data_IF_927072603610
#
_entry.id   IF_927072603610
#
_cell.length_a   1.000
_cell.length_b   1.000
_cell.length_c   1.000
_cell.angle_alpha   90.00
_cell.angle_beta   90.00
_cell.angle_gamma   90.00
#
_symmetry.space_group_name_H-M   'P 1'
#
loop_
_entity.id
_entity.type
_entity.pdbx_description
1 polymer ?
#
# COMPACT_ATOMS: atom_id res chain seq x y z
N UNK A 1 0.45 0.80 -29.97
CA UNK A 1 -0.32 -0.86 -29.12
C UNK A 1 -1.04 -0.87 -27.67
N UNK A 2 -1.42 -0.75 -27.07
CA UNK A 2 -1.94 -0.49 -25.38
C UNK A 2 -1.45 -1.86 -24.85
N UNK A 3 -0.71 -1.27 -23.76
CA UNK A 3 0.15 -2.43 -23.03
C UNK A 3 -0.80 -3.77 -22.59
N UNK A 4 -0.47 -4.86 -22.69
CA UNK A 4 -1.60 -5.68 -21.76
C UNK A 4 -0.86 -6.60 -20.83
N UNK A 5 -1.46 -6.13 -20.08
CA UNK A 5 -0.89 -6.15 -18.77
C UNK A 5 -0.76 -8.07 -18.28
N UNK A 6 -1.62 -8.92 -18.78
CA UNK A 6 -1.36 -10.44 -18.64
C UNK A 6 -0.43 -10.50 -19.64
N UNK A 7 -0.36 -10.37 -20.98
CA UNK A 7 0.38 -10.72 -22.04
C UNK A 7 1.91 -10.29 -21.77
N UNK A 8 2.29 -9.00 -21.95
CA UNK A 8 3.38 -8.21 -21.81
C UNK A 8 3.91 -8.19 -20.52
N UNK A 9 3.43 -8.37 -19.21
CA UNK A 9 3.29 -8.75 -18.43
C UNK A 9 4.38 -10.12 -18.13
N UNK A 10 3.73 -11.15 -18.68
CA UNK A 10 4.20 -12.26 -18.59
C UNK A 10 5.82 -12.01 -19.49
N UNK A 11 5.55 -11.76 -20.70
CA UNK A 11 6.66 -11.43 -21.47
C UNK A 11 7.78 -10.75 -20.55
N UNK A 12 7.68 -9.20 -19.40
CA UNK A 12 8.89 -8.46 -18.72
C UNK A 12 9.01 -9.59 -17.93
N UNK A 13 8.18 -10.41 -17.12
CA UNK A 13 8.74 -11.44 -15.81
C UNK A 13 9.67 -12.51 -16.53
N UNK A 14 10.12 -13.16 -17.82
CA UNK A 14 10.54 -13.72 -18.36
C UNK A 14 11.77 -13.37 -19.38
N UNK A 15 11.53 -12.11 -18.82
CA UNK A 15 12.95 -11.08 -20.03
C UNK A 15 14.00 -11.80 -19.45
N UNK A 16 15.56 -11.54 -20.16
CA UNK A 16 16.60 -11.83 -20.03
C UNK A 16 16.92 -10.39 -19.03
N UNK A 17 18.04 -10.03 -18.33
CA UNK A 17 18.14 -8.84 -17.67
C UNK A 17 18.53 -7.44 -18.56
N UNK A 18 18.95 -7.87 -19.60
CA UNK A 18 19.14 -6.80 -20.75
C UNK A 18 18.05 -6.60 -21.82
N UNK A 19 16.99 -7.40 -21.57
CA UNK A 19 15.94 -6.67 -22.08
C UNK A 19 14.65 -6.23 -21.06
N UNK A 20 14.54 -6.72 -19.86
CA UNK A 20 14.35 -5.70 -18.53
C UNK A 20 14.83 -4.24 -18.58
N UNK A 21 16.40 -4.32 -18.70
CA UNK A 21 16.82 -3.15 -18.55
C UNK A 21 15.50 -1.77 -19.37
N UNK A 22 15.77 -2.72 -20.83
CA UNK A 22 14.46 -1.93 -21.84
C UNK A 22 13.21 -1.49 -21.29
N UNK A 23 12.55 -2.48 -20.75
CA UNK A 23 11.47 -2.34 -20.53
C UNK A 23 11.61 -1.38 -19.54
N UNK A 24 12.29 -1.28 -18.21
CA UNK A 24 12.50 -0.12 -16.73
C UNK A 24 12.39 1.09 -17.83
N UNK A 25 13.33 1.39 -18.85
CA UNK A 25 13.58 2.50 -20.00
C UNK A 25 12.34 3.56 -19.96
N UNK A 26 11.43 2.49 -20.43
CA UNK A 26 10.31 2.66 -21.07
C UNK A 26 9.41 3.12 -19.95
N UNK A 27 9.43 2.18 -18.94
CA UNK A 27 8.38 2.70 -17.67
C UNK A 27 8.64 3.56 -16.72
N UNK A 28 10.08 4.08 -16.94
CA UNK A 28 10.65 5.49 -17.10
C UNK A 28 10.13 6.60 -17.73
N UNK A 29 10.23 6.53 -18.74
CA UNK A 29 9.89 7.37 -19.84
C UNK A 29 8.98 7.75 -19.43
N UNK A 30 7.81 6.76 -19.84
CA UNK A 30 5.86 6.71 -19.56
C UNK A 30 5.82 7.57 -18.48
N UNK A 31 6.58 7.41 -16.75
CA UNK A 31 6.48 7.93 -15.43
C UNK A 31 6.19 9.85 -16.06
N UNK A 32 7.62 10.37 -16.75
CA UNK A 32 8.62 11.45 -17.07
C UNK A 32 7.29 11.96 -18.48
N UNK A 33 6.69 11.17 -19.01
CA UNK A 33 5.46 12.19 -19.78
C UNK A 33 4.36 12.25 -19.47
N UNK A 34 4.24 11.24 -18.20
CA UNK A 34 2.43 11.79 -17.60
C UNK A 34 2.62 12.29 -16.21
N UNK A 35 3.77 12.55 -15.61
CA UNK A 35 4.01 13.06 -14.36
C UNK A 35 5.34 14.21 -14.21
N UNK A 36 5.21 15.05 -13.03
CA UNK A 36 6.54 15.90 -13.01
C UNK A 36 7.55 15.30 -12.40
N UNK A 37 8.40 15.89 -12.61
CA UNK A 37 9.81 15.05 -11.88
C UNK A 37 9.70 14.99 -10.38
N UNK A 38 8.09 15.40 -9.41
CA UNK A 38 8.39 15.06 -8.32
C UNK A 38 8.67 13.52 -8.04
N UNK A 39 9.71 13.23 -7.06
CA UNK A 39 9.43 11.91 -6.00
C UNK A 39 9.13 11.98 -4.90
N UNK A 40 7.73 11.64 -4.83
CA UNK A 40 7.03 12.00 -3.67
C UNK A 40 7.48 10.89 -2.18
N UNK A 41 8.38 11.69 -1.35
CA UNK A 41 9.06 10.21 0.21
C UNK A 41 8.28 10.51 1.27
N UNK A 42 7.52 9.45 1.39
CA UNK A 42 6.23 9.24 2.49
C UNK A 42 7.20 8.66 3.75
N UNK A 43 6.88 9.11 4.46
CA UNK A 43 7.25 8.82 6.12
C UNK A 43 6.38 9.17 7.31
N UNK A 44 5.59 7.83 7.32
CA UNK A 44 4.24 7.89 8.50
C UNK A 44 5.01 7.45 9.24
N UNK A 45 4.79 8.48 10.27
CA UNK A 45 5.22 8.53 12.03
C UNK A 45 4.98 7.36 12.73
N UNK A 46 4.23 6.43 12.60
CA UNK A 46 3.97 4.95 13.30
C UNK A 46 5.16 4.19 12.74
N UNK A 47 6.28 4.40 12.36
CA UNK A 47 7.52 4.13 12.26
C UNK A 47 8.85 5.17 12.57
N UNK A 48 9.59 4.80 13.25
CA UNK A 48 10.64 6.43 12.97
C UNK A 48 11.83 6.00 11.87
N UNK A 49 11.92 7.06 11.22
CA UNK A 49 12.52 7.59 10.01
C UNK A 49 13.45 8.56 10.32
N UNK A 50 14.58 8.45 9.71
CA UNK A 50 15.58 9.71 9.67
C UNK A 50 16.83 9.19 8.74
N UNK A 51 17.05 10.35 7.90
CA UNK A 51 18.20 10.29 6.81
C UNK A 51 18.93 11.63 6.54
N UNK A 52 19.76 11.51 6.03
CA UNK A 52 20.33 13.46 6.22
C UNK A 52 19.88 14.40 5.23
N UNK A 53 18.84 13.52 4.56
CA UNK A 53 17.44 14.71 3.13
C UNK A 53 16.39 14.84 4.51
N UNK A 54 16.19 14.15 5.48
CA UNK A 54 14.98 14.42 6.12
C UNK A 54 14.59 13.86 7.49
N UNK A 55 14.15 14.50 8.46
CA UNK A 55 13.97 13.94 9.21
C UNK A 55 12.39 14.49 9.97
N UNK A 56 11.80 13.17 10.56
CA UNK A 56 10.18 13.22 10.73
C UNK A 56 9.83 14.43 11.87
N UNK A 57 8.73 15.15 11.48
CA UNK A 57 8.46 16.91 12.12
C UNK A 57 8.27 16.21 13.86
N UNK A 58 7.02 15.45 13.70
CA UNK A 58 7.05 14.85 14.94
C UNK A 58 6.61 13.12 14.85
N UNK A 59 6.21 12.70 16.06
CA UNK A 59 6.23 11.56 16.15
C UNK A 59 4.84 11.09 15.81
N UNK A 60 4.00 12.18 16.03
CA UNK A 60 2.87 12.02 15.94
C UNK A 60 1.73 12.68 14.79
N UNK A 61 2.58 12.61 14.53
CA UNK A 61 2.01 13.52 12.60
C UNK A 61 1.16 12.32 11.63
N UNK A 62 1.30 11.33 11.64
CA UNK A 62 0.21 9.94 11.81
C UNK A 62 0.90 8.72 11.97
N UNK A 63 -0.02 8.69 13.07
CA UNK A 63 0.02 7.05 13.53
C UNK A 63 -1.39 6.21 13.36
N UNK A 64 -0.95 4.42 13.49
CA UNK A 64 -1.78 3.50 13.16
C UNK A 64 -2.56 3.22 14.08
N UNK A 65 -3.92 3.47 14.26
CA UNK A 65 -4.94 2.79 15.22
C UNK A 65 -5.31 1.63 14.78
N UNK A 66 -5.30 0.25 16.02
CA UNK A 66 -6.01 -0.48 15.77
C UNK A 66 -8.06 -0.73 16.11
N UNK A 67 -8.54 -1.02 15.57
CA UNK A 67 -9.66 -0.59 15.93
C UNK A 67 -10.47 -2.42 16.68
N UNK A 68 -9.46 -3.55 16.60
CA UNK A 68 -9.72 -4.63 16.80
C UNK A 68 -8.49 -5.02 17.87
N UNK A 69 -7.32 -4.01 18.18
CA UNK A 69 -6.04 -4.29 18.96
C UNK A 69 -5.61 -4.99 18.39
N UNK A 70 -4.49 -6.54 18.91
CA UNK A 70 -4.06 -7.13 17.98
C UNK A 70 -4.58 -8.32 17.48
N UNK A 71 -6.18 -8.84 18.05
CA UNK A 71 -7.10 -9.72 17.69
C UNK A 71 -7.43 -9.72 15.78
N UNK A 72 -7.33 -10.87 15.46
CA UNK A 72 -7.41 -11.32 13.90
C UNK A 72 -8.06 -12.82 14.12
N UNK A 73 -9.20 -13.01 13.64
CA UNK A 73 -9.42 -14.26 13.31
C UNK A 73 -9.22 -14.72 12.09
N UNK A 74 -8.43 -14.00 10.92
CA UNK A 74 -8.29 -14.67 9.81
C UNK A 74 -6.66 -15.14 9.70
N UNK A 75 -5.84 -14.86 10.61
CA UNK A 75 -4.95 -15.25 11.24
C UNK A 75 -3.89 -15.57 9.78
N UNK A 76 -3.54 -15.16 8.62
CA UNK A 76 -3.07 -14.85 7.98
C UNK A 76 -1.68 -16.01 7.95
N UNK A 77 -1.18 -16.73 7.19
CA UNK A 77 0.00 -17.31 7.48
C UNK A 77 1.89 -16.00 7.30
N UNK A 78 1.70 -14.85 6.46
CA UNK A 78 2.33 -14.45 6.78
C UNK A 78 2.51 -13.23 7.74
N UNK A 79 1.48 -12.73 8.47
CA UNK A 79 1.61 -12.00 9.46
C UNK A 79 0.95 -12.62 11.01
N UNK A 80 0.16 -13.56 10.27
CA UNK A 80 -0.44 -14.08 12.27
C UNK A 80 -1.02 -12.94 13.18
N UNK A 81 -1.37 -12.07 12.89
CA UNK A 81 -1.81 -10.77 13.19
C UNK A 81 -0.82 -10.07 13.80
N UNK A 82 0.45 -10.05 13.95
CA UNK A 82 1.78 -9.81 14.30
C UNK A 82 2.14 -8.24 14.16
N UNK A 83 1.30 -7.74 12.74
CA UNK A 83 1.73 -6.78 12.42
C UNK A 83 0.54 -5.81 12.97
N UNK A 84 -0.11 -6.01 13.77
CA UNK A 84 -1.24 -5.18 14.87
C UNK A 84 -0.39 -4.60 15.81
N UNK A 85 0.60 -5.44 16.61
CA UNK A 85 1.30 -4.90 18.00
C UNK A 85 2.20 -3.94 17.23
N UNK A 86 2.11 -3.59 15.91
CA UNK A 86 2.89 -1.83 15.62
C UNK A 86 1.79 -0.69 15.63
N UNK A 87 0.45 -1.25 16.08
CA UNK A 87 -0.32 -0.58 15.81
C UNK A 87 -1.07 -0.29 17.31
N UNK A 88 -1.43 1.43 18.00
CA UNK A 88 -2.17 1.76 18.84
C UNK A 88 -3.28 1.44 19.03
N UNK A 89 -3.97 0.73 19.98
CA UNK A 89 -5.50 0.14 20.49
C UNK A 89 -6.38 0.99 20.44
N UNK A 90 -7.32 0.93 19.48
CA UNK A 90 -8.56 1.75 19.81
C UNK A 90 -9.92 0.76 19.40
N UNK A 91 -10.32 0.10 20.76
CA UNK A 91 -10.87 -0.95 19.95
C UNK A 91 -12.71 -0.74 20.64
N UNK A 92 -12.62 0.62 20.88
CA UNK A 92 -14.34 0.71 21.26
C UNK A 92 -14.43 2.44 20.07
N UNK A 93 -15.54 2.82 19.95
CA UNK A 93 -15.40 4.03 18.88
C UNK A 93 -15.02 5.62 20.18
N UNK A 94 -14.98 5.57 21.41
CA UNK A 94 -15.20 5.89 22.38
C UNK A 94 -13.32 6.48 22.38
N UNK A 95 -12.65 5.15 22.30
CA UNK A 95 -11.06 5.45 22.22
C UNK A 95 -10.44 5.43 21.25
N UNK A 96 -11.17 5.42 20.30
CA UNK A 96 -10.48 6.00 18.56
C UNK A 96 -10.61 7.56 18.85
N UNK A 97 -12.04 7.99 19.08
CA UNK A 97 -12.46 9.23 18.99
C UNK A 97 -11.42 10.42 20.17
N UNK A 98 -11.03 9.73 21.11
CA UNK A 98 -10.00 10.61 22.29
C UNK A 98 -8.55 10.41 21.36
N UNK A 99 -8.37 9.27 21.01
CA UNK A 99 -7.07 8.72 20.39
C UNK A 99 -6.55 10.35 19.07
N UNK A 100 -7.82 10.16 18.76
CA UNK A 100 -7.63 10.81 17.19
C UNK A 100 -7.74 12.26 17.69
N UNK A 101 -8.54 12.73 19.09
CA UNK A 101 -8.46 14.07 19.44
C UNK A 101 -6.98 14.58 20.01
N UNK A 102 -5.90 13.24 21.09
CA UNK A 102 -5.11 13.56 21.29
C UNK A 102 -3.82 13.96 20.29
N UNK A 103 -4.14 12.97 19.19
CA UNK A 103 -3.20 13.29 18.31
C UNK A 103 -3.40 14.64 17.38
N UNK A 104 -4.54 15.29 17.16
CA UNK A 104 -4.77 16.61 16.80
C UNK A 104 -3.99 17.59 18.18
N UNK A 105 -4.15 17.53 18.63
CA UNK A 105 -3.91 18.23 19.80
C UNK A 105 -2.30 18.45 20.17
N UNK A 106 -1.73 17.49 19.43
CA UNK A 106 -0.15 17.07 19.77
C UNK A 106 0.04 17.66 18.33
N UNK A 107 -0.49 18.40 17.23
CA UNK A 107 -0.14 18.62 15.77
C UNK A 107 -0.25 17.71 14.84
N UNK A 108 -0.55 16.45 15.12
CA UNK A 108 -0.41 15.16 13.82
C UNK A 108 -1.80 15.94 13.06
N UNK A 109 -1.00 15.17 11.61
CA UNK A 109 -2.10 15.94 10.26
C UNK A 109 -3.02 14.49 10.18
N UNK A 110 -2.85 13.47 10.49
CA UNK A 110 -3.54 11.84 10.47
C UNK A 110 -3.65 10.96 10.91
N UNK A 111 -4.10 10.36 10.52
CA UNK A 111 -4.22 8.77 11.07
C UNK A 111 -4.45 7.47 9.85
N UNK A 112 -3.85 6.42 10.11
CA UNK A 112 -4.12 5.33 9.59
C UNK A 112 -5.47 4.51 10.54
N UNK A 113 -5.89 3.78 10.22
CA UNK A 113 -7.36 3.15 10.86
C UNK A 113 -7.48 1.62 10.18
N UNK A 114 -6.95 1.05 10.85
CA UNK A 114 -7.33 -0.96 10.31
C UNK A 114 -7.61 -1.55 11.78
N UNK A 115 -7.29 -2.58 11.51
CA UNK A 115 -7.46 -3.71 12.48
C UNK A 115 -7.27 -5.12 12.18
N UNK A 116 -7.55 -6.30 12.86
CA UNK A 116 -7.60 -7.72 12.42
C UNK A 116 -8.82 -8.00 11.95
N UNK A 117 -8.61 -8.73 10.36
CA UNK A 117 -9.80 -9.39 9.91
C UNK A 117 -10.65 -10.45 11.06
N UNK A 118 -11.71 -10.36 10.65
CA UNK A 118 -13.24 -11.90 10.89
C UNK A 118 -12.34 -12.55 10.00
N UNK A 119 -12.76 -13.83 10.43
CA UNK A 119 -12.92 -15.41 9.75
C UNK A 119 -13.45 -14.80 7.74
N UNK A 120 -14.25 -14.16 7.73
CA UNK A 120 -14.70 -13.64 6.51
C UNK A 120 -13.51 -12.33 5.82
N UNK A 121 -12.60 -12.09 6.05
CA UNK A 121 -11.60 -11.29 5.65
C UNK A 121 -12.20 -9.83 5.58
N UNK A 122 -13.18 -9.56 6.66
CA UNK A 122 -13.25 -7.87 6.44
C UNK A 122 -12.65 -7.89 7.84
N UNK A 123 -12.37 -5.82 7.64
CA UNK A 123 -12.31 -5.79 9.07
C UNK A 123 -13.69 -4.67 9.69
N UNK A 124 -13.57 -5.37 11.17
CA UNK A 124 -15.32 -4.39 11.88
C UNK A 124 -15.44 -3.42 11.68
N UNK A 125 -15.59 -2.38 10.42
CA UNK A 125 -15.59 -1.19 10.86
C UNK A 125 -16.78 -0.14 10.87
N UNK A 126 -18.16 -1.22 10.74
CA UNK A 126 -19.17 -0.48 10.58
C UNK A 126 -19.68 -0.24 12.16
N UNK A 127 -19.04 -0.32 13.03
CA UNK A 127 -19.39 0.10 14.13
C UNK A 127 -18.85 1.38 14.73
N UNK A 128 -17.27 1.54 13.71
CA UNK A 128 -17.09 3.29 13.77
C UNK A 128 -17.58 3.94 12.54
N UNK A 129 -17.78 3.85 12.02
CA UNK A 129 -19.03 4.91 11.05
C UNK A 129 -18.66 5.79 11.21
N UNK A 130 -20.04 6.25 12.37
CA UNK A 130 -19.97 7.51 12.71
C UNK A 130 -19.00 7.96 13.27
N UNK A 131 -17.99 7.50 14.12
CA UNK A 131 -16.53 7.94 15.03
C UNK A 131 -15.12 8.23 14.15
N UNK A 132 -15.33 7.86 12.96
CA UNK A 132 -14.53 8.28 11.54
C UNK A 132 -15.15 9.04 10.91
N UNK A 133 -16.48 9.57 10.76
CA UNK A 133 -17.21 11.25 10.09
C UNK A 133 -16.63 12.02 11.45
N UNK A 134 -16.73 12.03 12.73
CA UNK A 134 -16.65 12.58 13.97
C UNK A 134 -15.04 13.26 13.54
N UNK A 135 -14.20 12.18 13.67
CA UNK A 135 -12.74 12.25 13.49
C UNK A 135 -12.95 13.31 11.95
N UNK A 136 -13.42 13.08 10.93
CA UNK A 136 -13.16 13.66 10.15
C UNK A 136 -13.78 15.48 10.08
N UNK A 137 -15.02 15.37 10.28
CA UNK A 137 -15.71 16.92 10.98
C UNK A 137 -15.25 17.66 11.83
N UNK A 138 -14.98 16.97 12.71
CA UNK A 138 -14.41 17.80 14.51
C UNK A 138 -13.30 17.97 14.59
N UNK A 139 -12.13 17.45 13.87
CA UNK A 139 -10.69 17.09 14.07
C UNK A 139 -10.12 17.70 12.75
N UNK A 140 -10.62 17.84 11.87
CA UNK A 140 -10.07 17.89 10.84
C UNK A 140 -8.97 17.07 10.52
N UNK A 141 -8.74 15.68 10.41
CA UNK A 141 -7.49 14.97 10.47
C UNK A 141 -7.95 14.08 9.37
N UNK A 142 -6.77 13.81 8.02
CA UNK A 142 -6.22 12.96 7.31
C UNK A 142 -6.69 11.69 8.31
N UNK A 143 -7.55 10.78 7.13
CA UNK A 143 -8.29 9.40 7.43
C UNK A 143 -7.79 8.43 6.56
N UNK A 144 -6.80 7.57 6.46
CA UNK A 144 -6.78 6.28 5.32
C UNK A 144 -6.94 4.86 5.56
N UNK A 145 -8.33 4.12 5.42
CA UNK A 145 -8.44 2.83 5.90
C UNK A 145 -7.98 1.97 5.85
N UNK A 146 -7.75 0.67 6.07
CA UNK A 146 -7.01 -0.40 5.77
C UNK A 146 -8.34 -1.49 5.80
N UNK A 147 -8.91 -1.57 4.71
CA UNK A 147 -10.93 -2.33 5.08
C UNK A 147 -10.48 -4.05 4.96
N UNK A 148 -9.87 -4.35 4.65
CA UNK A 148 -9.29 -5.82 4.23
C UNK A 148 -10.73 -5.92 2.77
N UNK A 149 -11.65 -7.01 3.22
CA UNK A 149 -12.64 -7.42 2.20
C UNK A 149 -13.47 -6.26 2.51
N UNK A 150 -14.43 -5.97 1.66
CA UNK A 150 -15.99 -4.82 1.78
C UNK A 150 -17.05 -5.15 1.80
N UNK A 151 -17.78 -4.50 2.87
CA UNK A 151 -19.15 -5.07 2.42
C UNK A 151 -19.61 -3.84 1.72
N UNK A 152 -21.39 -3.71 1.33
CA UNK A 152 -21.65 -1.87 0.94
C UNK A 152 -21.78 -1.81 1.92
N UNK A 153 -22.25 -1.70 3.56
CA UNK A 153 -22.48 -1.22 4.84
C UNK A 153 -21.22 -0.69 4.65
N UNK A 154 -20.37 -1.31 4.72
CA UNK A 154 -19.04 -0.67 5.77
C UNK A 154 -18.25 0.29 4.39
N UNK A 155 -18.74 -0.03 3.18
CA UNK A 155 -18.58 1.30 1.79
C UNK A 155 -19.33 2.51 2.12
N UNK A 156 -20.89 2.16 2.52
CA UNK A 156 -21.41 3.50 3.02
C UNK A 156 -21.08 3.99 3.92
N UNK A 157 -20.74 3.46 5.11
CA UNK A 157 -20.12 4.37 6.46
C UNK A 157 -18.50 4.99 6.26
N UNK A 158 -17.71 4.35 5.57
CA UNK A 158 -16.57 4.96 4.85
C UNK A 158 -16.92 6.09 3.82
N UNK A 159 -18.19 5.64 2.79
CA UNK A 159 -17.82 7.31 2.36
C UNK A 159 -18.78 8.35 2.73
N UNK A 160 -19.76 8.00 3.52
CA UNK A 160 -20.99 9.23 4.35
C UNK A 160 -19.63 9.79 5.44
N UNK A 161 -18.52 8.70 5.78
CA UNK A 161 -17.61 9.68 6.56
C UNK A 161 -16.36 10.46 6.03
N UNK A 162 -16.42 10.53 4.86
CA UNK A 162 -15.50 11.01 3.89
C UNK A 162 -14.11 10.71 4.33
N UNK A 163 -13.74 9.76 4.46
CA UNK A 163 -12.35 9.18 4.33
C UNK A 163 -11.55 9.54 2.86
N UNK A 164 -10.37 9.76 3.27
CA UNK A 164 -9.31 10.07 2.25
C UNK A 164 -8.48 9.22 1.18
N UNK A 165 -9.05 7.68 2.05
CA UNK A 165 -8.44 6.56 1.06
C UNK A 165 -8.81 5.76 1.35
N UNK A 166 -9.59 4.46 1.01
CA UNK A 166 -9.02 2.77 1.36
C UNK A 166 -8.32 1.97 0.62
N UNK A 167 -7.70 1.36 1.36
CA UNK A 167 -6.40 0.22 1.31
C UNK A 167 -7.61 -0.95 1.30
N UNK A 168 -6.36 -1.86 0.51
CA UNK A 168 -6.82 -3.23 0.88
C UNK A 168 -6.03 -3.82 -0.17
N UNK A 169 -5.44 -5.13 0.21
CA UNK A 169 -4.50 -6.35 -0.69
C UNK A 169 -5.14 -6.69 -1.70
N UNK A 170 -4.77 -7.08 -2.64
CA UNK A 170 -5.13 -7.42 -3.94
C UNK A 170 -4.54 -8.82 -4.75
N UNK A 171 -4.57 -10.04 -4.15
CA UNK A 171 -4.36 -11.07 -4.41
C UNK A 171 -5.09 -11.80 -5.95
N UNK A 172 -4.18 -12.37 -6.74
CA UNK A 172 -4.79 -12.15 -7.96
C UNK A 172 -4.48 -13.78 -8.35
N UNK A 173 -4.17 -14.50 -7.26
CA UNK A 173 -4.26 -16.18 -7.23
C UNK A 173 -5.16 -16.76 -6.24
N UNK A 174 -6.21 -18.02 -6.48
CA UNK A 174 -7.32 -18.41 -5.76
C UNK A 174 -5.99 -19.47 -4.75
N UNK A 175 -4.74 -19.94 -5.32
CA UNK A 175 -4.21 -20.66 -4.69
C UNK A 175 -3.47 -20.11 -3.25
N UNK A 176 -3.06 -19.03 -3.23
CA UNK A 176 -2.25 -17.73 -2.77
C UNK A 176 -2.96 -17.27 -1.64
N UNK A 177 -4.54 -16.92 -2.09
CA UNK A 177 -5.42 -16.46 -1.16
C UNK A 177 -5.96 -17.63 -0.50
N UNK A 178 -5.75 -18.79 -0.78
CA UNK A 178 -6.86 -19.73 0.16
C UNK A 178 -5.23 -20.15 1.09
N UNK A 179 -4.37 -20.40 1.14
CA UNK A 179 -3.38 -20.92 1.32
C UNK A 179 -2.84 -19.67 2.45
N UNK A 180 -2.48 -18.51 2.36
CA UNK A 180 -2.29 -17.75 2.97
C UNK A 180 -2.89 -16.87 3.56
N UNK A 181 -3.84 -16.45 3.41
CA UNK A 181 -5.27 -15.29 3.76
C UNK A 181 -6.12 -16.36 3.89
N UNK A 182 -6.74 -17.40 3.95
CA UNK A 182 -7.12 -18.58 4.40
C UNK A 182 -8.98 -17.98 3.58
N UNK A 183 -8.60 -17.34 2.38
CA UNK A 183 -10.02 -17.04 1.89
C UNK A 183 -9.95 -17.63 0.47
N UNK A 184 -10.67 -18.60 0.25
CA UNK A 184 -11.73 -19.09 -0.75
C UNK A 184 -12.14 -18.05 -2.18
N UNK A 185 -12.26 -18.51 -3.35
CA UNK A 185 -12.12 -17.51 -4.25
C UNK A 185 -11.70 -16.21 -3.95
N UNK A 186 -10.45 -15.89 -3.48
CA UNK A 186 -9.73 -14.51 -3.30
C UNK A 186 -9.97 -13.66 -4.12
N UNK A 187 -9.32 -13.81 -5.47
CA UNK A 187 -9.55 -12.49 -6.46
C UNK A 187 -10.72 -12.23 -7.47
N UNK A 188 -11.67 -13.07 -6.83
CA UNK A 188 -13.21 -12.58 -7.43
C UNK A 188 -13.80 -11.67 -6.30
N UNK A 189 -13.64 -11.78 -5.08
CA UNK A 189 -14.47 -11.12 -3.57
C UNK A 189 -13.15 -9.86 -3.58
N UNK A 190 -11.74 -9.86 -3.98
CA UNK A 190 -11.27 -8.58 -4.06
C UNK A 190 -11.60 -7.73 -5.00
N UNK A 191 -11.80 -8.25 -6.81
CA UNK A 191 -12.64 -7.33 -7.40
C UNK A 191 -13.97 -6.63 -7.09
N UNK A 192 -14.44 -7.81 -6.39
CA UNK A 192 -15.93 -7.34 -5.93
C UNK A 192 -15.83 -6.04 -4.98
N UNK A 193 -14.96 -6.41 -3.58
CA UNK A 193 -14.74 -4.98 -2.72
C UNK A 193 -13.83 -4.14 -3.37
N UNK A 194 -13.19 -3.99 -4.72
CA UNK A 194 -13.13 -2.58 -5.35
C UNK A 194 -14.32 -2.51 -6.13
N UNK A 195 -15.35 -3.14 -6.42
CA UNK A 195 -16.53 -2.58 -7.26
C UNK A 195 -17.31 -1.71 -6.72
N UNK A 196 -17.57 -2.33 -5.24
CA UNK A 196 -18.30 -2.01 -3.53
C UNK A 196 -18.04 -0.68 -3.33
N UNK A 197 -16.57 -0.70 -3.08
CA UNK A 197 -15.90 0.96 -2.61
C UNK A 197 -16.08 2.12 -3.63
N UNK A 198 -15.67 1.63 -5.24
CA UNK A 198 -16.07 2.11 -6.51
C UNK A 198 -17.32 2.51 -6.94
N UNK A 199 -18.34 1.97 -6.31
CA UNK A 199 -19.94 2.16 -6.34
C UNK A 199 -20.47 3.35 -5.33
N UNK A 200 -19.12 3.44 -4.44
CA UNK A 200 -19.71 4.64 -2.91
C UNK A 200 -18.95 5.53 -3.13
N UNK A 201 -18.16 5.74 -4.60
CA UNK A 201 -16.84 7.16 -4.46
C UNK A 201 -16.08 7.08 -3.52
N UNK A 202 -15.25 6.04 -2.82
CA UNK A 202 -14.53 5.99 -1.76
C UNK A 202 -13.44 6.08 -3.05
N UNK A 203 -12.04 6.46 -2.47
CA UNK A 203 -11.20 6.52 -3.34
C UNK A 203 -10.24 5.51 -2.67
N UNK A 204 -9.76 4.32 -3.74
CA UNK A 204 -9.33 3.62 -3.55
C UNK A 204 -7.58 3.23 -3.83
N UNK A 205 -7.14 2.92 -2.84
CA UNK A 205 -5.62 2.51 -2.98
C UNK A 205 -5.18 1.03 -2.96
N UNK A 206 -5.31 0.29 -3.85
CA UNK A 206 -4.95 -0.71 -4.13
C UNK A 206 -3.90 -1.35 -3.32
N UNK A 207 -3.05 -2.63 -2.62
CA UNK A 207 -2.02 -3.12 -2.32
C UNK A 207 -1.90 -4.25 -3.09
N UNK A 208 -0.73 -4.16 -4.01
CA UNK A 208 -0.23 -5.83 -4.36
C UNK A 208 0.94 -5.79 -3.60
N UNK A 209 1.13 -7.23 -2.58
CA UNK A 209 1.93 -7.76 -2.54
C UNK A 209 3.11 -8.83 -3.03
N UNK A 210 3.83 -8.35 -3.65
CA UNK A 210 5.33 -9.22 -4.26
C UNK A 210 5.96 -10.33 -3.29
N UNK A 211 5.74 -11.40 -3.61
CA UNK A 211 6.11 -12.85 -3.00
C UNK A 211 5.57 -13.25 -2.26
N UNK A 212 3.97 -12.96 -2.01
CA UNK A 212 2.92 -13.44 -1.27
C UNK A 212 2.76 -14.93 -0.94
N UNK A 213 3.21 -15.87 -2.19
CA UNK A 213 3.05 -17.15 -2.22
C UNK A 213 4.18 -17.43 -1.29
N UNK A 214 4.83 -17.10 -0.78
CA UNK A 214 6.20 -17.80 0.56
C UNK A 214 7.62 -17.16 -0.11
N UNK A 215 7.66 -16.09 -0.99
CA UNK A 215 8.88 -15.52 -1.78
C UNK A 215 8.55 -15.69 -2.90
N UNK A 216 7.94 -16.78 -3.79
CA UNK A 216 7.35 -16.91 -4.91
C UNK A 216 6.80 -15.81 -5.76
N UNK A 217 7.28 -15.55 -6.66
CA UNK A 217 5.95 -14.78 -7.97
C UNK A 217 4.51 -15.26 -8.28
N UNK A 218 3.48 -15.26 -7.76
CA UNK A 218 2.01 -16.25 -8.15
C UNK A 218 1.66 -15.24 -7.86
N UNK A 219 0.21 -14.56 -8.92
CA UNK A 219 -0.52 -13.90 -9.18
C UNK A 219 -0.46 -12.40 -8.89
N UNK A 220 0.59 -11.76 -8.77
CA UNK A 220 0.90 -10.42 -8.96
C UNK A 220 0.17 -9.76 -10.21
N UNK A 221 0.57 -10.31 -11.04
CA UNK A 221 0.34 -9.89 -12.78
C UNK A 221 -1.12 -9.94 -12.94
N UNK A 222 -1.95 -11.07 -12.42
CA UNK A 222 -3.44 -11.51 -12.22
C UNK A 222 -4.22 -10.33 -11.08
N UNK A 223 -3.21 -9.38 -9.97
CA UNK A 223 -3.52 -8.85 -9.25
C UNK A 223 -3.66 -7.70 -9.63
N UNK A 224 -2.64 -7.05 -10.60
CA UNK A 224 -2.77 -5.88 -11.77
C UNK A 224 -3.86 -5.54 -12.26
N UNK A 225 -4.33 -7.01 -12.87
CA UNK A 225 -5.18 -7.41 -14.08
C UNK A 225 -6.65 -6.72 -13.13
N UNK A 226 -7.10 -7.25 -12.34
CA UNK A 226 -8.09 -7.24 -11.40
C UNK A 226 -8.39 -6.02 -11.08
N UNK A 227 -6.88 -4.85 -10.52
CA UNK A 227 -7.07 -3.71 -10.59
C UNK A 227 -7.24 -2.84 -11.78
N UNK A 228 -7.15 -3.22 -12.64
CA UNK A 228 -6.87 -2.08 -13.87
C UNK A 228 -8.66 -2.55 -14.36
N UNK A 229 -9.45 -2.65 -14.25
CA UNK A 229 -10.91 -3.27 -14.58
C UNK A 229 -11.61 -2.20 -13.82
N UNK A 230 -11.31 -1.39 -12.57
CA UNK A 230 -11.77 -0.14 -12.68
C UNK A 230 -10.81 0.78 -12.56
N UNK A 231 -10.84 2.21 -11.46
CA UNK A 231 -10.70 3.20 -11.42
C UNK A 231 -9.93 4.08 -10.40
N UNK A 232 -8.51 2.93 -9.88
CA UNK A 232 -8.05 2.94 -8.79
C UNK A 232 -7.82 4.53 -8.50
N UNK A 233 -7.29 5.11 -7.31
CA UNK A 233 -6.78 6.79 -7.15
C UNK A 233 -5.53 6.54 -7.25
N UNK A 234 -4.78 5.63 -6.54
CA UNK A 234 -3.41 5.32 -6.49
C UNK A 234 -3.07 3.42 -6.60
N UNK A 235 -1.72 3.20 -7.01
CA UNK A 235 -1.11 1.94 -6.75
C UNK A 235 -0.29 1.87 -5.76
N UNK A 236 -0.14 1.11 -4.90
CA UNK A 236 0.86 0.31 -3.64
C UNK A 236 1.34 -0.80 -3.88
N UNK A 237 2.58 -0.72 -4.14
CA UNK A 237 3.15 -2.19 -3.72
C UNK A 237 4.14 -2.45 -2.89
N UNK A 238 4.07 -3.36 -2.29
CA UNK A 238 4.73 -3.97 -0.78
C UNK A 238 4.93 -5.24 -1.02
N UNK A 239 6.09 -5.50 0.02
CA UNK A 239 6.64 -6.64 -0.89
C UNK A 239 6.88 -7.62 0.59
N UNK A 240 6.47 -8.75 0.62
CA UNK A 240 6.68 -9.76 1.72
C UNK A 240 7.82 -9.48 2.18
N UNK A 241 7.44 -9.73 3.87
CA UNK A 241 8.84 -9.22 4.99
C UNK A 241 8.54 -10.53 5.76
N UNK A 242 9.59 -11.17 6.15
CA UNK A 242 9.71 -12.40 7.49
C UNK A 242 9.12 -11.61 8.22
N UNK A 243 7.99 -12.00 8.82
CA UNK A 243 7.64 -11.66 10.39
C UNK A 243 8.29 -12.97 11.65
N UNK A 244 8.55 -12.34 12.53
CA UNK A 244 8.64 -13.46 13.76
C UNK A 244 7.72 -14.23 14.04
N UNK A 245 7.64 -15.18 14.54
CA UNK A 245 6.44 -16.04 15.18
C UNK A 245 5.40 -16.19 14.20
N UNK A 246 5.66 -15.83 12.66
CA UNK A 246 5.07 -16.80 11.77
C UNK A 246 5.51 -18.30 11.05
N UNK A 247 4.38 -18.39 9.98
CA UNK A 247 5.10 -19.37 9.35
C UNK A 247 5.99 -19.15 8.52
N UNK A 248 5.68 -17.99 7.73
CA UNK A 248 6.39 -17.18 6.63
C UNK A 248 7.98 -16.44 7.07
N UNK A 249 8.29 -16.70 8.57
CA UNK A 249 9.70 -16.10 9.57
C UNK A 249 10.52 -16.40 8.90
N UNK A 250 10.89 -17.75 8.12
CA UNK A 250 12.31 -17.50 7.16
C UNK A 250 12.04 -17.96 5.78
N UNK A 251 11.07 -17.46 5.17
CA UNK A 251 11.12 -17.16 3.84
C UNK A 251 12.29 -16.08 3.22
N UNK A 252 12.29 -16.44 2.33
CA UNK A 252 13.59 -15.27 1.26
C UNK A 252 12.77 -14.41 0.54
N UNK A 253 12.72 -13.54 0.81
CA UNK A 253 11.55 -12.61 0.17
C UNK A 253 12.12 -12.33 -1.30
N UNK A 254 11.25 -11.87 -2.26
CA UNK A 254 11.57 -11.86 -3.81
C UNK A 254 13.01 -10.82 -3.55
N UNK A 255 13.65 -10.96 -5.23
CA UNK A 255 14.90 -10.16 -5.33
C UNK A 255 14.24 -8.84 -5.14
N UNK A 256 15.30 -7.54 -5.34
CA UNK A 256 15.01 -6.23 -5.76
C UNK A 256 14.88 -5.99 -7.57
N UNK A 257 15.53 -7.17 -7.94
CA UNK A 257 15.10 -6.95 -9.46
C UNK A 257 13.58 -7.78 -9.64
N UNK A 258 13.17 -8.51 -8.76
CA UNK A 258 11.59 -9.49 -9.16
C UNK A 258 10.70 -8.21 -8.83
N UNK A 259 10.82 -7.34 -7.69
CA UNK A 259 9.83 -6.63 -7.29
C UNK A 259 10.05 -5.27 -8.24
N UNK A 260 11.70 -4.84 -9.21
CA UNK A 260 11.56 -3.84 -9.93
C UNK A 260 10.61 -4.65 -11.54
N UNK A 261 10.25 -6.06 -11.75
CA UNK A 261 9.84 -6.29 -13.05
C UNK A 261 8.52 -6.23 -12.78
N UNK A 262 7.72 -6.10 -11.43
CA UNK A 262 6.12 -6.10 -11.03
C UNK A 262 6.32 -5.10 -11.37
N UNK A 263 6.65 -4.06 -10.75
CA UNK A 263 6.89 -2.14 -10.69
C UNK A 263 6.19 -1.67 -12.02
N UNK A 264 7.47 -2.48 -13.24
CA UNK A 264 7.51 -1.84 -14.59
C UNK A 264 6.13 -2.30 -15.06
N UNK A 265 5.98 -3.73 -15.02
CA UNK A 265 4.29 -4.02 -15.43
C UNK A 265 3.34 -2.93 -14.86
N UNK A 266 3.36 -2.78 -13.68
CA UNK A 266 2.79 -1.93 -12.93
C UNK A 266 2.52 -0.45 -13.78
N UNK A 267 3.76 0.41 -13.71
CA UNK A 267 3.57 1.23 -14.38
C UNK A 267 3.30 1.73 -16.08
N UNK A 268 3.49 0.53 -16.77
CA UNK A 268 3.08 0.15 -18.03
C UNK A 268 1.79 0.03 -18.35
N UNK A 269 0.48 -0.83 -17.42
CA UNK A 269 -0.53 -0.80 -17.23
C UNK A 269 -1.25 0.23 -16.81
N UNK A 270 -0.62 0.97 -16.01
CA UNK A 270 -1.56 1.57 -15.03
C UNK A 270 -0.60 3.51 -15.68
N UNK A 271 -0.31 3.77 -16.94
CA UNK A 271 0.63 4.97 -17.18
C UNK A 271 0.51 6.01 -16.56
N UNK A 272 -1.21 6.42 -16.19
CA UNK A 272 -2.28 8.07 -15.71
C UNK A 272 -2.10 8.05 -14.20
N UNK A 273 -1.84 6.42 -13.82
CA UNK A 273 -2.24 6.58 -12.01
C UNK A 273 -0.79 6.69 -11.47
N UNK A 274 -1.11 7.15 -10.14
CA UNK A 274 0.54 6.98 -9.34
C UNK A 274 0.70 6.06 -8.78
N UNK A 275 1.57 5.27 -9.22
CA UNK A 275 2.37 4.46 -8.69
C UNK A 275 3.61 4.49 -7.38
N UNK A 276 3.19 4.03 -6.10
CA UNK A 276 4.02 4.05 -5.24
C UNK A 276 4.73 2.25 -5.16
N UNK A 277 5.90 2.43 -4.15
CA UNK A 277 7.00 1.42 -3.14
C UNK A 277 6.53 1.76 -2.12
N UNK A 278 5.53 1.40 -1.06
CA UNK A 278 4.86 0.92 0.53
C UNK A 278 6.16 0.95 1.45
N UNK A 279 5.75 1.16 2.28
CA UNK A 279 6.62 1.06 3.50
C UNK A 279 7.07 -0.65 3.35
N UNK A 280 6.03 -1.73 3.35
CA UNK A 280 6.22 -2.56 4.11
C UNK A 280 7.39 -3.34 2.98
N UNK A 281 8.57 -3.68 3.79
CA UNK A 281 9.45 -4.12 2.27
C UNK A 281 11.00 -4.69 3.46
N UNK A 282 11.84 -5.83 2.63
CA UNK A 282 12.63 -6.05 3.91
C UNK A 282 13.94 -4.98 4.17
N UNK A 283 14.29 -5.35 4.98
CA UNK A 283 15.19 -4.20 5.27
C UNK A 283 16.92 -4.07 4.79
N UNK A 284 17.78 -3.24 5.40
CA UNK A 284 19.19 -3.57 4.78
C UNK A 284 19.16 -3.49 3.57
N UNK A 285 20.31 -3.86 2.46
CA UNK A 285 20.83 -3.22 1.51
C UNK A 285 19.58 -3.66 0.59
N UNK A 286 18.47 -4.79 0.91
CA UNK A 286 17.79 -5.35 0.26
C UNK A 286 16.73 -4.22 -0.21
N UNK A 287 16.22 -3.31 1.09
CA UNK A 287 15.53 -1.88 0.56
C UNK A 287 16.37 -0.86 -0.22
N UNK A 288 17.42 -0.24 0.04
CA UNK A 288 18.29 0.39 -0.57
C UNK A 288 18.29 0.10 -2.27
N UNK A 289 18.49 -1.37 -2.54
CA UNK A 289 18.63 -1.90 -4.07
C UNK A 289 17.08 -1.62 -4.49
N UNK A 290 15.69 -1.84 -3.69
CA UNK A 290 14.43 -1.69 -4.13
C UNK A 290 14.41 -0.62 -4.39
N UNK A 291 14.98 0.18 -3.55
CA UNK A 291 14.33 2.00 -4.03
C UNK A 291 14.60 2.23 -4.95
N UNK A 292 16.31 1.70 -5.30
CA UNK A 292 16.91 2.10 -6.85
C UNK A 292 16.17 1.63 -8.23
N UNK A 293 15.35 -0.10 -8.05
CA UNK A 293 14.73 -0.46 -8.95
C UNK A 293 13.61 0.44 -9.24
N UNK A 294 13.20 0.13 -7.74
CA UNK A 294 11.46 1.60 -8.15
C UNK A 294 11.83 2.37 -8.68
N UNK A 295 12.69 3.59 -8.41
CA UNK A 295 13.08 4.73 -9.39
C UNK A 295 13.23 4.63 -10.85
N UNK A 296 13.80 3.65 -11.05
CA UNK A 296 14.07 2.83 -12.47
C UNK A 296 12.56 1.95 -12.88
N UNK A 297 11.66 1.80 -12.39
CA UNK A 297 10.64 1.74 -13.01
C UNK A 297 9.47 2.48 -12.57
N UNK A 298 9.97 3.72 -13.13
CA UNK A 298 9.23 4.76 -12.96
C UNK A 298 8.00 4.90 -11.78
N UNK A 299 8.40 4.66 -10.23
CA UNK A 299 7.59 5.15 -9.15
C UNK A 299 7.41 6.26 -9.18
N UNK A 300 5.69 6.71 -8.69
CA UNK A 300 6.06 8.53 -8.47
C UNK A 300 6.55 8.57 -6.96
N UNK A 301 6.10 7.84 -6.38
CA UNK A 301 6.64 7.95 -4.54
C UNK A 301 7.28 6.79 -4.04
N UNK A 302 8.29 6.72 -3.30
CA UNK A 302 8.88 5.36 -2.52
C UNK A 302 8.35 5.59 -1.11
N UNK A 303 7.66 5.10 -0.31
CA UNK A 303 8.30 5.05 1.31
C UNK A 303 8.59 5.04 2.12
N UNK A 304 9.52 5.50 3.24
CA UNK A 304 10.67 5.83 3.90
C UNK A 304 12.20 5.47 3.26
N UNK A 305 11.89 5.97 2.23
CA UNK A 305 13.27 6.05 1.08
C UNK A 305 14.77 5.91 1.67
N UNK A 306 16.12 5.00 1.41
CA UNK A 306 17.16 5.13 1.60
C UNK A 306 17.28 6.44 0.97
N UNK A 307 18.48 7.06 2.03
CA UNK A 307 19.72 8.16 1.23
C UNK A 307 20.37 7.83 -0.09
N UNK A 308 20.50 6.53 -0.24
CA UNK A 308 20.92 6.38 -1.73
C UNK A 308 19.85 6.57 -3.01
N UNK A 309 18.86 6.15 -2.71
CA UNK A 309 17.70 6.47 -3.38
C UNK A 309 17.41 8.07 -3.70
N UNK A 310 17.26 8.64 -2.39
CA UNK A 310 17.04 10.36 -2.76
C UNK A 310 18.42 10.76 -3.74
N UNK A 311 19.35 10.17 -3.50
CA UNK A 311 20.95 10.65 -4.49
C UNK A 311 20.50 10.21 -5.82
N UNK A 312 20.12 8.77 -5.72
CA UNK A 312 20.11 7.93 -7.16
C UNK A 312 18.61 8.87 -7.90
N UNK A 313 17.10 8.88 -7.18
CA UNK A 313 16.91 9.93 -7.89
C UNK A 313 16.86 11.30 -8.28
N UNK A 314 17.59 12.28 -7.68
CA UNK A 314 18.25 13.24 -8.09
C UNK A 314 19.35 12.99 -9.23
N UNK A 315 20.02 11.88 -9.04
CA UNK A 315 20.87 11.99 -10.71
C UNK A 315 19.97 11.22 -11.49
N UNK A 316 18.67 11.06 -11.50
CA UNK A 316 17.40 11.05 -12.60
C UNK A 316 17.04 11.69 -12.80
N UNK A 317 17.12 13.19 -13.02
CA UNK A 317 16.27 14.67 -12.85
C UNK A 317 15.03 14.71 -12.32
N UNK A 318 15.08 13.70 -10.97
CA UNK A 318 14.02 13.88 -9.85
C UNK A 318 14.04 14.85 -9.08
N UNK A 319 12.68 14.92 -8.43
CA UNK A 319 13.11 15.96 -7.13
C UNK A 319 12.08 15.46 -5.88
N UNK A 320 13.26 14.83 -5.22
CA UNK A 320 12.73 14.18 -3.65
C UNK A 320 11.33 15.61 -2.89
N UNK A 321 10.31 15.28 -2.70
CA UNK A 321 9.66 15.89 -2.12
C UNK A 321 9.00 15.12 -0.28
N UNK A 322 9.43 15.53 0.53
CA UNK A 322 9.09 14.68 1.74
C UNK A 322 8.07 15.15 2.22
N UNK A 323 7.00 13.83 3.08
CA UNK A 323 6.15 14.22 3.04
C UNK A 323 5.60 13.15 4.94
N UNK A 324 4.95 13.55 5.78
CA UNK A 324 5.54 12.50 7.16
C UNK A 324 4.08 11.82 6.86
N UNK A 325 3.26 11.71 6.11
CA UNK A 325 1.81 10.90 6.15
C UNK A 325 1.94 9.81 5.43
N UNK A 326 0.83 8.70 5.39
CA UNK A 326 0.80 7.67 4.93
C UNK A 326 0.92 8.03 3.11
N UNK A 327 1.41 6.90 2.85
CA UNK A 327 1.72 7.00 1.13
C UNK A 327 0.48 6.76 0.08
N UNK A 328 -0.45 6.20 0.80
CA UNK A 328 -1.95 6.00 0.27
C UNK A 328 -2.68 7.25 -0.31
N UNK A 329 -2.19 8.62 0.10
CA UNK A 329 -3.01 9.81 0.06
C UNK A 329 -1.85 10.87 -1.17
N UNK A 330 -1.12 10.01 -2.24
CA UNK A 330 -0.39 10.18 -3.07
C UNK A 330 -0.90 11.09 -3.90
N UNK A 331 -2.19 10.60 -4.82
CA UNK A 331 -3.01 10.60 -5.44
C UNK A 331 -3.57 12.20 -5.47
N UNK A 332 -3.82 12.78 -4.14
CA UNK A 332 -4.10 14.38 -3.88
C UNK A 332 -3.03 15.26 -4.22
N UNK A 333 -1.79 14.84 -4.24
CA UNK A 333 -0.78 15.33 -4.70
C UNK A 333 -0.13 15.89 -6.18
N UNK A 334 -0.48 14.36 -7.16
CA UNK A 334 -0.58 13.92 -7.97
C UNK A 334 -1.48 14.02 -9.19
N UNK A 335 -2.64 14.30 -9.10
CA UNK A 335 -3.71 14.49 -10.18
C UNK A 335 -3.76 15.95 -10.90
#
# INVERSE_FOLDING_TARGET
>A
MVFNILKDGQTILTASDTEFEQWMKQAFATRLANFENKLLCYSPTAYPYKIPNHSQSTPHNFLSLSITGTSCSLNCEHCKGQLLKGMESTSTPESLFNRCKEIKDLGGEGVLISGGSISTGHVPLERFGETIRRVKKELDLLVVVHTGLVTPETARHLSEAGIDAAMLDIIGDTTVSENVYHIPDGPSKMRLSLDILEAHKVPTVPHVIVGLDYGSLKGEIEALDIISQGSPSALVIIVLTPIRGTSMKNVKPPSPMSIGRIMTIARLGFSNIPLLLGCARPMGQHKIDTDLFAIKSGANGVAMISQDGVDFAKSKGLEPVFRDVCCSLAFQELS
#
